data_IF_430275277852
#
_entry.id   IF_430275277852
#
_cell.length_a   1.000
_cell.length_b   1.000
_cell.length_c   1.000
_cell.angle_alpha   90.00
_cell.angle_beta   90.00
_cell.angle_gamma   90.00
#
_symmetry.space_group_name_H-M   'P 1'
#
loop_
_entity.id
_entity.type
_entity.pdbx_description
1 polymer ?
#
# COMPACT_ATOMS: atom_id res chain seq x y z
N UNK A 1 23.62 -11.55 14.56
CA UNK A 1 24.00 -10.99 13.71
C UNK A 1 23.53 -9.34 14.50
N UNK A 2 24.68 -8.20 14.59
CA UNK A 2 24.49 -7.19 14.53
C UNK A 2 23.61 -6.42 13.43
N UNK A 3 22.39 -5.61 14.24
CA UNK A 3 21.47 -4.77 13.40
C UNK A 3 21.44 -3.46 14.07
N UNK A 4 21.05 -2.48 13.20
CA UNK A 4 19.96 -1.34 13.52
C UNK A 4 18.83 -1.37 12.91
N UNK A 5 18.15 -0.77 13.58
CA UNK A 5 16.65 -1.07 13.42
C UNK A 5 15.91 0.18 14.18
N UNK A 6 14.35 0.49 13.67
CA UNK A 6 13.86 1.54 14.06
C UNK A 6 12.74 0.33 15.07
N UNK A 7 12.41 0.45 16.57
CA UNK A 7 11.54 -0.77 16.89
C UNK A 7 10.91 0.29 18.36
N UNK A 8 9.02 -0.40 17.96
CA UNK A 8 8.21 0.23 18.53
C UNK A 8 7.65 -0.20 19.76
N UNK A 9 7.93 0.66 20.68
CA UNK A 9 8.12 0.10 22.65
C UNK A 9 6.80 -0.09 22.75
N UNK A 10 5.86 1.13 22.42
CA UNK A 10 4.82 2.03 23.08
C UNK A 10 4.22 2.81 22.38
N UNK A 11 2.98 4.02 22.66
CA UNK A 11 2.64 4.85 22.06
C UNK A 11 3.77 5.58 22.30
N UNK A 12 3.71 6.41 20.89
CA UNK A 12 4.80 7.50 20.26
C UNK A 12 6.17 7.34 21.04
N UNK A 13 6.46 6.32 21.71
CA UNK A 13 7.90 5.66 21.76
C UNK A 13 8.32 4.74 20.63
N UNK A 14 9.15 5.62 19.82
CA UNK A 14 9.92 4.99 18.50
C UNK A 14 11.52 5.25 18.75
N UNK A 15 12.54 4.31 18.61
CA UNK A 15 13.81 4.30 18.90
C UNK A 15 14.15 3.41 17.80
N UNK A 16 15.15 4.23 17.39
CA UNK A 16 16.56 3.33 16.58
C UNK A 16 17.66 3.15 17.50
N UNK A 17 17.46 1.61 17.46
CA UNK A 17 19.16 1.35 18.29
C UNK A 17 19.73 0.24 17.70
N UNK A 18 20.59 -0.13 17.51
CA UNK A 18 21.78 -1.14 17.70
C UNK A 18 21.65 -2.39 18.66
N UNK A 19 20.98 -3.86 17.94
CA UNK A 19 21.15 -5.28 18.96
C UNK A 19 21.61 -5.93 18.07
N UNK A 20 21.33 -7.56 18.55
CA UNK A 20 21.60 -8.52 17.91
C UNK A 20 20.80 -9.28 17.50
N UNK A 21 20.18 -9.65 16.29
CA UNK A 21 19.15 -10.80 15.51
C UNK A 21 19.94 -12.16 16.50
N UNK A 22 19.08 -12.78 16.77
CA UNK A 22 19.10 -14.33 16.76
C UNK A 22 19.42 -14.79 15.19
N UNK A 23 19.93 -15.94 15.43
CA UNK A 23 20.29 -17.08 14.38
C UNK A 23 19.09 -17.73 14.03
N UNK A 24 19.19 -17.52 12.52
CA UNK A 24 17.68 -18.04 11.91
C UNK A 24 17.65 -19.93 12.27
N UNK A 25 16.28 -20.50 12.53
CA UNK A 25 15.93 -21.91 12.48
C UNK A 25 16.28 -22.51 11.23
N UNK A 26 15.99 -23.52 11.08
CA UNK A 26 15.84 -24.26 9.99
C UNK A 26 14.25 -24.35 8.48
N UNK A 27 13.13 -23.41 9.27
CA UNK A 27 12.25 -23.15 9.01
C UNK A 27 12.23 -21.53 8.68
N UNK A 28 13.40 -20.66 9.12
CA UNK A 28 13.24 -19.01 8.84
C UNK A 28 14.44 -18.79 7.79
N UNK A 29 14.20 -17.22 7.30
CA UNK A 29 14.78 -16.79 6.54
C UNK A 29 15.99 -15.46 6.79
N UNK A 30 17.03 -15.57 6.73
CA UNK A 30 18.01 -14.14 7.17
C UNK A 30 17.74 -13.22 5.94
N UNK A 31 17.15 -12.12 5.56
CA UNK A 31 17.19 -11.28 4.79
C UNK A 31 17.99 -10.55 4.95
N UNK A 32 18.47 -9.55 3.68
CA UNK A 32 19.04 -7.92 4.00
C UNK A 32 17.77 -7.54 3.49
N UNK A 33 17.56 -6.23 3.98
CA UNK A 33 16.64 -5.06 3.64
C UNK A 33 17.08 -3.98 2.57
N UNK A 34 16.55 -3.90 1.66
CA UNK A 34 17.29 -3.11 0.42
C UNK A 34 16.25 -2.02 0.84
N UNK A 35 15.04 -1.88 0.44
CA UNK A 35 14.13 -0.55 0.58
C UNK A 35 12.99 -0.85 1.53
N UNK A 36 12.43 -0.04 2.13
CA UNK A 36 11.40 0.13 3.10
C UNK A 36 10.61 1.85 2.95
N UNK A 37 9.82 1.83 1.94
CA UNK A 37 8.89 3.21 1.71
C UNK A 37 7.94 3.71 3.24
N UNK A 38 8.16 4.30 3.51
CA UNK A 38 7.03 4.93 4.47
C UNK A 38 5.32 5.12 4.54
N UNK A 39 5.21 4.80 4.72
CA UNK A 39 3.03 4.94 4.70
C UNK A 39 2.48 5.64 5.73
N UNK A 40 1.20 5.99 6.01
CA UNK A 40 1.22 7.29 6.78
C UNK A 40 0.19 5.92 8.10
N UNK A 41 0.29 4.56 7.92
CA UNK A 41 -0.42 3.55 8.46
C UNK A 41 0.75 3.29 9.84
N UNK A 42 2.03 3.47 9.37
CA UNK A 42 3.31 3.32 10.57
C UNK A 42 2.97 4.51 11.36
N UNK A 43 2.55 5.61 11.26
CA UNK A 43 2.06 6.81 12.00
C UNK A 43 0.98 6.86 12.87
N UNK A 44 0.02 5.74 11.80
CA UNK A 44 -1.05 5.25 13.35
C UNK A 44 -0.55 4.66 14.02
N UNK A 45 0.01 3.70 13.60
CA UNK A 45 1.10 2.23 14.71
C UNK A 45 1.39 3.27 15.38
N UNK A 46 2.59 4.07 15.66
CA UNK A 46 3.12 4.76 16.49
C UNK A 46 2.37 5.46 17.40
N UNK A 47 0.96 5.98 16.86
CA UNK A 47 0.42 6.67 18.04
C UNK A 47 -0.63 5.84 18.65
N UNK A 48 -1.23 4.72 18.12
CA UNK A 48 -1.90 3.70 18.55
C UNK A 48 -0.75 2.80 19.56
N UNK A 49 0.10 2.71 19.72
CA UNK A 49 1.37 1.89 20.08
C UNK A 49 0.42 -0.13 20.27
N UNK A 50 0.32 -0.25 21.22
CA UNK A 50 -0.31 -1.25 21.52
C UNK A 50 -1.99 -1.63 21.32
N UNK A 51 -2.26 -0.37 21.64
CA UNK A 51 -3.55 -0.24 21.24
C UNK A 51 -4.54 0.10 19.74
N UNK A 52 -3.05 -0.59 18.89
CA UNK A 52 -3.45 -0.25 17.01
C UNK A 52 -3.74 -2.17 17.15
N UNK A 53 -4.64 -2.50 16.50
CA UNK A 53 -5.26 -4.32 16.40
C UNK A 53 -4.38 -4.91 15.53
N UNK A 54 -3.10 -4.86 14.80
CA UNK A 54 -1.82 -5.15 14.70
C UNK A 54 -0.92 -5.35 15.66
N UNK A 55 -0.88 -4.71 16.31
CA UNK A 55 0.27 -4.65 17.29
C UNK A 55 0.47 -5.17 18.00
N UNK A 56 1.46 -6.25 18.90
CA UNK A 56 0.79 -6.38 19.87
C UNK A 56 1.28 -6.21 21.42
N UNK A 57 0.13 -6.67 22.25
CA UNK A 57 0.00 -5.88 23.74
C UNK A 57 1.32 -5.96 24.61
N UNK A 58 2.28 -6.54 24.34
CA UNK A 58 3.76 -7.10 24.60
C UNK A 58 4.75 -5.84 24.45
N UNK A 59 4.61 -5.18 23.91
CA UNK A 59 5.12 -4.79 22.65
C UNK A 59 6.87 -3.82 23.61
N UNK A 60 5.97 -3.25 24.82
CA UNK A 60 6.96 -2.84 25.90
C UNK A 60 7.92 -3.99 26.60
N UNK A 61 8.08 -5.09 26.46
CA UNK A 61 9.28 -6.04 26.48
C UNK A 61 9.85 -6.81 25.18
N UNK A 62 8.79 -6.71 24.69
CA UNK A 62 9.20 -7.33 22.96
C UNK A 62 8.92 -6.38 21.54
N UNK A 63 9.25 -5.66 22.06
CA UNK A 63 9.04 -3.87 21.08
C UNK A 63 9.20 -4.75 19.12
N UNK A 64 8.25 -4.41 18.37
CA UNK A 64 8.41 -4.57 17.19
C UNK A 64 9.13 -3.80 16.29
N UNK A 65 9.91 -4.19 15.01
CA UNK A 65 10.34 -3.67 14.08
C UNK A 65 8.73 -3.08 13.43
N UNK A 66 8.80 -1.94 13.24
CA UNK A 66 7.97 -0.95 11.97
C UNK A 66 8.59 -0.74 10.66
N UNK A 67 7.46 -0.85 9.58
CA UNK A 67 8.10 -1.02 8.14
C UNK A 67 7.75 -2.31 7.38
N UNK A 68 7.05 -1.87 6.26
CA UNK A 68 5.97 -2.69 5.78
C UNK A 68 5.55 -2.82 4.38
N UNK A 69 6.90 -1.96 3.64
CA UNK A 69 6.64 -1.80 2.33
C UNK A 69 8.06 -2.32 1.80
N UNK A 70 8.65 -3.23 2.22
CA UNK A 70 9.79 -3.67 1.82
C UNK A 70 10.31 -4.85 0.60
N UNK A 71 11.66 -4.46 0.56
CA UNK A 71 12.07 -5.12 -0.80
C UNK A 71 13.04 -5.92 0.25
N UNK A 72 13.96 -6.86 -0.15
CA UNK A 72 14.81 -7.91 0.39
C UNK A 72 15.51 -8.34 -0.28
N UNK A 73 17.23 -9.07 -0.58
CA UNK A 73 17.73 -9.94 -0.51
C UNK A 73 17.83 -10.87 0.35
N UNK A 74 17.96 -12.53 0.07
CA UNK A 74 17.79 -13.30 0.74
C UNK A 74 19.26 -13.57 1.00
N UNK A 75 19.65 -13.58 2.51
CA UNK A 75 21.23 -14.29 2.45
C UNK A 75 21.31 -15.43 3.24
N UNK A 76 20.25 -15.71 3.91
CA UNK A 76 20.08 -17.38 4.16
C UNK A 76 19.34 -17.87 4.32
N UNK A 77 18.67 -18.91 3.80
CA UNK A 77 17.73 -19.55 3.67
C UNK A 77 17.73 -21.06 4.73
N UNK A 78 16.51 -21.17 5.89
CA UNK A 78 16.66 -22.55 6.09
C UNK A 78 16.02 -23.50 5.52
N UNK A 79 16.82 -24.99 6.06
CA UNK A 79 16.52 -26.07 5.30
C UNK A 79 15.29 -26.43 4.80
N UNK A 80 14.04 -26.01 5.23
CA UNK A 80 13.53 -26.46 4.84
C UNK A 80 12.36 -25.42 3.63
N UNK A 81 13.01 -24.07 3.60
CA UNK A 81 12.74 -23.11 2.43
C UNK A 81 13.44 -23.54 1.29
N UNK A 82 14.80 -24.19 1.03
CA UNK A 82 16.03 -23.98 0.83
C UNK A 82 14.97 -24.60 -1.22
N UNK A 83 14.20 -25.78 -1.02
CA UNK A 83 13.43 -26.16 -2.32
C UNK A 83 12.86 -24.75 -2.70
N UNK A 84 12.26 -23.74 -2.59
CA UNK A 84 11.22 -22.79 -3.17
C UNK A 84 12.10 -21.61 -2.58
N UNK A 85 13.26 -21.43 -2.21
CA UNK A 85 13.87 -19.99 -2.03
C UNK A 85 15.52 -20.38 -2.02
N UNK A 86 16.08 -19.05 -2.74
CA UNK A 86 17.54 -19.29 -3.08
C UNK A 86 18.18 -17.95 -2.41
N UNK A 87 19.28 -17.86 -1.54
CA UNK A 87 20.40 -17.13 -1.15
C UNK A 87 20.78 -16.49 -2.65
N UNK A 88 20.81 -14.50 -2.53
CA UNK A 88 20.83 -14.06 -3.36
C UNK A 88 19.17 -13.82 -3.74
N UNK A 89 18.44 -14.42 -4.09
CA UNK A 89 16.94 -13.93 -4.10
C UNK A 89 16.41 -12.74 -4.25
N UNK A 90 16.06 -11.63 -4.40
CA UNK A 90 15.52 -10.91 -4.37
C UNK A 90 13.96 -10.46 -4.24
N UNK A 91 13.54 -10.04 -3.49
CA UNK A 91 11.71 -10.51 -2.73
C UNK A 91 11.25 -9.17 -2.54
N UNK A 92 10.16 -8.98 -3.04
CA UNK A 92 8.84 -8.02 -2.02
C UNK A 92 8.48 -8.75 -0.58
N UNK A 93 7.74 -8.18 -0.03
CA UNK A 93 7.31 -8.86 1.36
C UNK A 93 5.57 -7.92 1.18
N UNK A 94 5.03 -8.97 1.08
CA UNK A 94 3.38 -9.14 1.10
C UNK A 94 2.82 -8.61 3.06
N UNK A 95 2.80 -7.58 3.18
CA UNK A 95 2.91 -7.69 4.58
C UNK A 95 1.34 -7.87 5.77
N UNK A 96 0.42 -8.10 4.90
CA UNK A 96 -0.87 -8.83 5.37
C UNK A 96 -0.83 -10.37 5.03
N UNK A 97 -0.49 -10.81 5.70
CA UNK A 97 -0.25 -12.94 5.97
C UNK A 97 -1.68 -13.25 5.64
N UNK A 98 -2.76 -12.43 5.82
CA UNK A 98 -4.27 -12.96 5.80
C UNK A 98 -3.98 -14.29 6.39
N UNK A 99 -4.08 -14.69 7.51
CA UNK A 99 -3.71 -15.81 8.35
C UNK A 99 -5.31 -15.92 8.98
N UNK A 100 -5.89 -17.13 9.17
CA UNK A 100 -7.05 -17.27 9.41
C UNK A 100 -7.64 -16.66 10.92
N UNK A 101 -6.16 -16.77 12.23
CA UNK A 101 -6.89 -17.05 13.43
C UNK A 101 -6.29 -15.65 13.82
N UNK A 102 -5.26 -14.78 12.84
CA UNK A 102 -5.15 -13.82 13.60
C UNK A 102 -4.52 -12.73 12.53
N UNK A 103 -4.18 -11.68 12.79
CA UNK A 103 -3.99 -10.34 12.32
C UNK A 103 -2.61 -10.19 12.01
N UNK A 104 -1.30 -11.27 12.60
CA UNK A 104 -0.26 -11.09 12.51
C UNK A 104 0.27 -10.62 10.95
N UNK A 105 1.03 -9.47 10.89
CA UNK A 105 1.16 -8.18 9.88
C UNK A 105 3.06 -7.67 9.87
N UNK A 106 3.78 -7.72 8.86
CA UNK A 106 5.20 -7.58 9.12
C UNK A 106 5.20 -6.16 9.11
N UNK A 107 5.95 -5.36 10.07
CA UNK A 107 5.93 -4.05 10.15
C UNK A 107 5.13 -3.62 11.34
N UNK A 108 4.28 -4.50 12.03
CA UNK A 108 3.58 -4.35 12.84
C UNK A 108 3.71 -5.26 14.23
N UNK A 109 3.81 -6.45 14.13
CA UNK A 109 3.56 -7.62 15.12
C UNK A 109 4.82 -8.79 15.30
N UNK A 110 5.43 -8.42 14.66
CA UNK A 110 6.95 -9.30 14.51
C UNK A 110 8.41 -8.70 15.49
N UNK A 111 8.62 -9.08 16.61
CA UNK A 111 9.99 -8.41 17.04
C UNK A 111 11.04 -8.93 15.66
N UNK A 112 11.72 -9.20 15.00
CA UNK A 112 12.38 -9.89 14.50
C UNK A 112 12.33 -9.46 12.77
N UNK A 113 11.07 -8.71 12.51
CA UNK A 113 10.63 -8.43 11.47
C UNK A 113 9.96 -7.48 10.80
N UNK A 114 10.64 -6.21 10.45
CA UNK A 114 10.08 -4.90 9.35
C UNK A 114 11.13 -4.40 9.09
N UNK A 115 11.07 -3.87 7.83
CA UNK A 115 11.31 -3.04 7.22
C UNK A 115 12.35 -2.00 7.29
N UNK A 116 12.17 -0.79 8.38
CA UNK A 116 12.75 -0.39 8.70
C UNK A 116 13.92 -0.60 9.97
N UNK A 117 15.17 -1.80 9.48
CA UNK A 117 16.13 -2.61 9.85
C UNK A 117 17.29 -3.09 8.72
N UNK A 118 18.64 -3.30 9.09
CA UNK A 118 19.28 -3.92 8.21
C UNK A 118 18.87 -5.19 7.68
N UNK A 119 18.87 -5.79 8.71
CA UNK A 119 18.48 -7.12 8.31
C UNK A 119 17.63 -7.41 9.03
N UNK A 120 16.68 -8.83 8.29
CA UNK A 120 15.06 -9.74 9.18
C UNK A 120 14.96 -10.84 9.33
N UNK A 121 14.89 -11.30 10.27
CA UNK A 121 14.64 -12.31 10.27
C UNK A 121 13.35 -12.95 9.73
N UNK A 122 12.89 -13.67 8.36
CA UNK A 122 11.46 -13.67 8.47
C UNK A 122 10.74 -15.10 9.07
N UNK A 123 10.43 -14.80 9.55
CA UNK A 123 9.30 -16.19 10.67
C UNK A 123 9.32 -17.36 9.54
N UNK A 124 8.90 -18.32 10.05
CA UNK A 124 8.44 -19.60 8.87
C UNK A 124 7.17 -19.35 8.32
N UNK A 125 6.22 -18.52 9.21
CA UNK A 125 4.73 -18.12 8.86
C UNK A 125 4.39 -17.33 7.53
N UNK A 126 5.47 -16.04 7.26
CA UNK A 126 5.98 -15.67 6.48
C UNK A 126 5.57 -16.16 5.13
N UNK A 127 6.59 -17.37 5.25
CA UNK A 127 6.98 -18.39 4.06
C UNK A 127 5.37 -19.21 3.65
N UNK A 128 4.92 -19.68 4.97
CA UNK A 128 3.82 -20.67 4.77
C UNK A 128 2.57 -19.42 4.10
N UNK A 129 2.79 -18.84 4.49
CA UNK A 129 1.03 -17.74 3.55
C UNK A 129 1.79 -16.92 2.12
N UNK A 130 2.89 -17.45 1.89
CA UNK A 130 3.61 -17.25 0.25
C UNK A 130 3.86 -15.55 0.12
N UNK A 131 4.13 -15.17 1.43
CA UNK A 131 4.27 -13.49 1.52
C UNK A 131 5.73 -13.50 0.84
N UNK A 132 6.52 -14.21 0.60
CA UNK A 132 7.68 -13.88 -0.15
C UNK A 132 7.52 -13.84 -1.74
N UNK A 133 7.44 -12.19 -2.47
CA UNK A 133 7.16 -11.98 -4.02
C UNK A 133 8.61 -11.96 -4.33
N UNK A 134 9.06 -12.75 -5.37
CA UNK A 134 10.57 -12.99 -5.76
C UNK A 134 10.40 -11.85 -7.17
N UNK A 135 11.41 -10.69 -7.32
CA UNK A 135 11.58 -10.54 -8.60
C UNK A 135 12.73 -9.76 -9.38
N UNK A 136 12.44 -8.85 -10.08
CA UNK A 136 13.54 -8.84 -10.80
C UNK A 136 14.51 -7.52 -10.77
N UNK A 137 16.21 -7.36 -9.76
CA UNK A 137 16.62 -6.40 -9.36
C UNK A 137 16.42 -5.51 -10.18
N UNK A 138 16.90 -5.98 -11.63
CA UNK A 138 17.35 -4.89 -12.79
C UNK A 138 15.63 -3.49 -12.81
N UNK A 139 14.80 -3.98 -11.99
CA UNK A 139 13.91 -3.05 -12.18
C UNK A 139 14.45 -1.90 -10.77
N UNK A 140 15.29 -2.24 -10.22
CA UNK A 140 15.57 -1.58 -8.80
C UNK A 140 14.92 -2.52 -7.78
N UNK A 141 15.33 -1.89 -6.75
CA UNK A 141 14.73 -2.35 -5.39
C UNK A 141 13.44 -1.77 -4.48
N UNK A 142 13.69 -0.37 -5.39
CA UNK A 142 12.04 0.23 -5.09
C UNK A 142 11.02 0.03 -5.46
N UNK A 143 10.97 -0.93 -6.63
CA UNK A 143 9.78 -1.64 -7.09
C UNK A 143 9.12 -2.27 -6.58
N UNK A 144 10.10 -3.30 -5.66
CA UNK A 144 9.83 -3.85 -5.17
C UNK A 144 9.06 -3.61 -3.94
N UNK A 145 9.26 -2.46 -3.42
CA UNK A 145 8.82 -1.98 -1.86
C UNK A 145 7.61 -0.80 -2.31
N UNK A 146 7.79 -0.51 -3.58
CA UNK A 146 6.02 -0.28 -4.11
C UNK A 146 5.35 -1.58 -5.09
N UNK A 147 5.59 -2.45 -4.72
CA UNK A 147 4.84 -3.91 -4.57
C UNK A 147 3.19 -3.40 -3.19
N UNK A 148 3.52 -3.39 -2.36
CA UNK A 148 2.39 -3.01 -0.81
C UNK A 148 1.41 -2.08 -1.45
N UNK A 149 2.03 -1.05 -1.45
CA UNK A 149 1.01 0.19 -1.99
C UNK A 149 0.22 0.49 -3.27
N UNK A 150 0.93 -0.50 -4.26
CA UNK A 150 0.06 -0.77 -5.74
C UNK A 150 -1.01 -1.70 -5.23
N UNK A 151 -0.46 -2.52 -4.29
CA UNK A 151 -1.01 -3.77 -4.71
C UNK A 151 -2.98 -3.53 -3.71
N UNK A 152 -2.81 -2.81 -2.60
CA UNK A 152 -3.81 -1.86 -2.25
C UNK A 152 -4.41 -1.13 -2.78
N UNK A 153 -4.09 -0.60 -3.81
CA UNK A 153 -5.02 -0.19 -5.06
C UNK A 153 -5.96 -0.53 -5.78
N UNK A 154 -4.98 -1.79 -6.30
CA UNK A 154 -5.61 -3.06 -7.18
C UNK A 154 -6.30 -3.85 -6.32
N UNK A 155 -6.52 -4.21 -4.89
CA UNK A 155 -7.20 -4.66 -4.15
C UNK A 155 -8.65 -3.80 -4.13
N UNK A 156 -8.20 -2.74 -3.84
CA UNK A 156 -9.69 -1.70 -3.64
C UNK A 156 -10.61 -1.30 -4.90
N UNK A 157 -10.13 -1.49 -6.27
CA UNK A 157 -10.67 -1.88 -7.13
C UNK A 157 -11.21 -2.96 -7.49
N UNK A 158 -10.41 -4.11 -7.50
CA UNK A 158 -11.18 -5.15 -7.28
C UNK A 158 -12.09 -5.63 -6.87
N UNK A 159 -12.44 -4.68 -4.91
CA UNK A 159 -13.41 -4.90 -4.63
C UNK A 159 -14.75 -4.07 -4.81
N UNK A 160 -14.41 -2.74 -5.73
CA UNK A 160 -15.67 -2.06 -6.32
C UNK A 160 -16.96 -2.81 -6.92
N UNK A 161 -17.57 -2.66 -7.07
CA UNK A 161 -19.06 -3.48 -7.93
C UNK A 161 -20.43 -2.35 -8.03
N UNK A 162 -20.46 -3.14 -9.29
CA UNK A 162 -21.96 -1.94 -9.64
C UNK A 162 -22.97 -3.59 -9.58
N UNK A 163 -24.43 -2.68 -10.02
CA UNK A 163 -25.53 -3.83 -10.19
C UNK A 163 -26.51 -3.28 -11.30
N UNK A 164 -26.98 -4.21 -12.31
CA UNK A 164 -27.64 -3.39 -13.12
C UNK A 164 -28.78 -3.29 -12.60
N UNK A 165 -29.64 -2.34 -12.86
CA UNK A 165 -31.47 -2.20 -12.35
C UNK A 165 -32.13 -3.62 -12.72
N UNK A 166 -32.54 -4.14 -11.41
CA UNK A 166 -32.95 -5.41 -11.66
C UNK A 166 -32.66 -6.69 -11.46
N UNK A 167 -31.58 -7.01 -11.57
CA UNK A 167 -30.34 -7.62 -11.56
C UNK A 167 -29.85 -7.72 -10.24
N UNK A 168 -29.32 -8.96 -9.06
CA UNK A 168 -28.87 -9.47 -7.95
C UNK A 168 -27.48 -9.76 -8.02
N UNK A 169 -26.69 -9.63 -9.37
CA UNK A 169 -25.37 -10.04 -9.47
C UNK A 169 -24.48 -8.56 -9.35
N UNK A 170 -23.87 -8.94 -8.77
CA UNK A 170 -22.63 -8.32 -8.97
C UNK A 170 -21.55 -8.38 -9.86
N UNK A 171 -21.20 -6.74 -10.41
CA UNK A 171 -20.05 -6.91 -11.56
C UNK A 171 -19.16 -6.16 -10.56
N UNK A 172 -18.29 -7.25 -10.31
CA UNK A 172 -17.10 -6.89 -9.81
C UNK A 172 -16.14 -5.93 -10.36
N UNK A 173 -15.20 -5.31 -9.70
CA UNK A 173 -14.01 -4.20 -10.50
C UNK A 173 -14.58 -2.52 -10.63
N UNK A 174 -13.62 -1.88 -11.17
CA UNK A 174 -14.19 -0.58 -11.70
C UNK A 174 -14.96 -0.96 -12.75
N UNK A 175 -15.77 -0.02 -13.04
CA UNK A 175 -16.91 -0.31 -14.72
C UNK A 175 -15.99 0.33 -15.87
N UNK A 176 -15.52 -0.96 -16.47
CA UNK A 176 -15.26 -0.80 -17.90
C UNK A 176 -15.76 -0.18 -18.71
N UNK A 177 -15.14 1.53 -19.29
CA UNK A 177 -15.56 1.95 -19.80
C UNK A 177 -16.40 3.20 -19.28
N UNK A 178 -16.57 3.11 -18.00
CA UNK A 178 -17.45 3.87 -16.66
C UNK A 178 -16.73 5.09 -16.99
N UNK A 179 -16.71 6.43 -15.93
CA UNK A 179 -16.47 7.39 -15.75
C UNK A 179 -16.11 7.32 -14.15
N UNK A 180 -14.70 7.86 -13.98
CA UNK A 180 -13.89 7.69 -12.67
C UNK A 180 -13.60 9.11 -11.64
N UNK A 181 -14.09 9.29 -10.79
CA UNK A 181 -13.48 10.33 -9.97
C UNK A 181 -12.36 9.68 -9.04
N UNK A 182 -11.27 10.74 -8.80
CA UNK A 182 -10.54 10.22 -8.19
C UNK A 182 -9.73 11.47 -6.95
N UNK A 183 -10.44 11.63 -5.68
CA UNK A 183 -10.40 12.57 -4.91
C UNK A 183 -9.23 12.60 -4.01
N UNK A 184 -8.42 13.45 -3.76
CA UNK A 184 -7.02 13.25 -2.87
C UNK A 184 -5.80 12.59 -3.96
N UNK A 185 -6.01 13.19 -5.44
CA UNK A 185 -5.23 11.94 -6.61
C UNK A 185 -3.68 12.59 -6.06
N UNK A 186 -3.31 13.69 -5.55
CA UNK A 186 -1.69 14.43 -5.61
C UNK A 186 -1.00 13.26 -4.46
N UNK A 187 -1.26 12.73 -3.68
CA UNK A 187 -0.74 11.90 -2.35
C UNK A 187 -0.23 10.33 -3.36
N UNK A 188 0.38 10.06 -2.49
CA UNK A 188 1.31 8.75 -2.96
C UNK A 188 0.43 7.54 -3.67
N UNK A 189 -0.87 7.39 -2.60
CA UNK A 189 -1.79 7.05 -2.87
C UNK A 189 -2.59 7.22 -4.15
N UNK A 190 -3.05 8.42 -4.17
CA UNK A 190 -3.91 8.70 -4.77
C UNK A 190 -3.27 8.95 -6.24
N UNK A 191 -1.49 9.24 -6.87
CA UNK A 191 -0.95 8.62 -8.09
C UNK A 191 -1.03 7.74 -8.12
N UNK A 192 -0.64 6.69 -7.24
CA UNK A 192 -0.73 5.12 -7.64
C UNK A 192 -2.17 4.56 -7.90
N UNK A 193 -3.33 5.22 -7.67
CA UNK A 193 -4.39 4.96 -7.76
C UNK A 193 -4.75 5.52 -9.10
N UNK A 194 -4.22 6.63 -9.88
CA UNK A 194 -4.75 6.82 -11.26
C UNK A 194 -3.88 6.48 -12.21
N UNK A 195 -2.47 6.10 -11.46
CA UNK A 195 -1.89 5.14 -12.48
C UNK A 195 -1.93 3.72 -12.39
N UNK A 196 -2.78 2.93 -11.67
CA UNK A 196 -3.39 1.47 -11.66
C UNK A 196 -4.39 1.88 -12.68
N UNK A 197 -5.78 2.89 -12.68
CA UNK A 197 -6.73 2.86 -13.13
C UNK A 197 -6.30 2.87 -14.75
N UNK A 198 -5.28 3.25 -14.99
CA UNK A 198 -4.85 3.49 -16.56
C UNK A 198 -4.32 2.71 -16.81
N UNK A 199 -3.45 1.86 -16.57
CA UNK A 199 -2.59 0.67 -16.85
C UNK A 199 -3.12 -0.91 -16.99
N UNK A 200 -4.84 -0.89 -16.56
CA UNK A 200 -5.70 -1.84 -16.30
C UNK A 200 -6.30 -2.78 -17.37
N UNK A 201 -6.86 -3.68 -17.47
CA UNK A 201 -7.53 -4.20 -18.27
C UNK A 201 -9.23 -3.41 -18.63
N UNK A 202 -9.84 -3.23 -17.28
CA UNK A 202 -10.89 -2.43 -16.95
C UNK A 202 -10.43 -1.11 -17.21
N UNK A 203 -10.53 -0.41 -17.80
CA UNK A 203 -10.18 1.16 -18.03
C UNK A 203 -11.35 2.07 -18.32
N UNK A 204 -11.55 3.17 -17.15
CA UNK A 204 -12.49 4.07 -17.37
C UNK A 204 -11.72 4.87 -18.68
N UNK A 205 -13.45 5.11 -19.05
CA UNK A 205 -13.41 5.88 -20.50
C UNK A 205 -12.96 7.77 -20.42
N UNK A 206 -13.24 8.13 -18.74
CA UNK A 206 -12.65 9.43 -18.59
C UNK A 206 -12.41 9.24 -17.02
N UNK A 207 -11.67 10.31 -16.55
CA UNK A 207 -10.63 10.38 -15.50
C UNK A 207 -10.31 11.35 -14.75
N UNK A 208 -11.29 11.58 -13.53
CA UNK A 208 -11.08 12.88 -13.27
C UNK A 208 -10.27 12.90 -11.86
N UNK A 209 -8.99 13.46 -11.58
CA UNK A 209 -7.77 13.73 -10.71
C UNK A 209 -8.34 14.93 -9.78
N UNK A 210 -8.91 14.64 -8.56
CA UNK A 210 -8.72 15.50 -7.76
C UNK A 210 -7.94 15.94 -6.81
N UNK A 211 -7.82 17.28 -6.14
CA UNK A 211 -6.37 17.21 -4.84
C UNK A 211 -6.85 19.24 -4.89
N UNK A 212 -6.32 18.83 -3.41
CA UNK A 212 -6.40 20.56 -2.50
C UNK A 212 -5.29 21.55 -3.36
N UNK A 213 -4.44 20.51 -3.57
CA UNK A 213 -2.94 21.10 -4.29
C UNK A 213 -2.70 21.58 -5.77
N UNK A 214 -2.40 21.96 -6.70
CA UNK A 214 -2.30 22.61 -8.02
C UNK A 214 -1.06 22.03 -8.27
N UNK A 215 -0.02 21.91 -7.15
CA UNK A 215 1.23 21.29 -7.30
C UNK A 215 1.32 19.83 -7.52
N UNK A 216 0.41 19.40 -6.76
CA UNK A 216 0.55 18.07 -6.54
C UNK A 216 -0.12 17.41 -7.68
N UNK A 217 -1.59 18.24 -8.55
CA UNK A 217 -1.70 17.71 -9.46
C UNK A 217 -0.72 18.19 -11.18
N UNK A 218 0.08 18.69 -11.13
CA UNK A 218 1.23 18.89 -11.76
C UNK A 218 1.73 17.82 -12.18
N UNK A 219 2.30 17.31 -11.06
CA UNK A 219 3.06 15.67 -11.38
C UNK A 219 2.44 15.06 -11.70
N UNK A 220 1.34 14.86 -11.63
CA UNK A 220 0.40 13.64 -12.44
C UNK A 220 0.15 14.29 -13.83
N UNK A 221 -0.24 15.40 -13.95
CA UNK A 221 -0.09 16.14 -15.00
C UNK A 221 1.18 15.99 -15.75
N UNK A 222 2.31 15.70 -15.77
CA UNK A 222 3.48 16.24 -16.23
C UNK A 222 3.80 14.12 -16.78
N UNK A 223 3.57 13.17 -16.19
CA UNK A 223 3.63 12.06 -16.59
C UNK A 223 2.30 11.60 -17.34
N UNK A 224 1.41 11.89 -17.17
CA UNK A 224 0.33 11.16 -18.02
C UNK A 224 -0.83 12.33 -18.97
N UNK A 225 -0.21 13.41 -19.13
CA UNK A 225 -1.07 14.68 -20.04
C UNK A 225 -2.73 14.65 -19.34
N UNK A 226 -3.08 15.91 -20.61
CA UNK A 226 -4.23 15.73 -20.61
C UNK A 226 -5.01 14.23 -21.05
N UNK A 227 -4.84 13.29 -21.86
CA UNK A 227 -5.21 12.18 -22.31
C UNK A 227 -3.83 11.49 -22.17
N UNK A 228 -4.07 9.97 -21.84
CA UNK A 228 -3.51 8.96 -21.68
C UNK A 228 -3.63 7.84 -22.19
N UNK A 229 -3.34 6.85 -23.17
CA UNK A 229 -3.67 6.08 -24.26
C UNK A 229 -5.25 6.09 -24.38
N UNK A 230 -5.74 6.82 -24.97
CA UNK A 230 -7.43 7.86 -25.42
C UNK A 230 -8.21 7.68 -24.62
N UNK A 231 -7.29 7.73 -23.38
CA UNK A 231 -8.31 8.23 -21.90
C UNK A 231 -8.67 9.70 -21.88
N UNK A 232 -9.21 10.78 -21.59
CA UNK A 232 -9.15 12.09 -21.42
C UNK A 232 -8.69 12.11 -19.65
N UNK A 233 -7.97 13.32 -19.56
CA UNK A 233 -7.79 13.34 -17.51
C UNK A 233 -7.84 14.29 -17.58
N UNK A 234 -8.28 14.94 -16.56
CA UNK A 234 -9.37 16.37 -16.12
C UNK A 234 -8.36 16.35 -14.69
N UNK A 235 -7.80 17.33 -14.67
CA UNK A 235 -7.58 17.57 -13.36
C UNK A 235 -7.87 19.15 -12.50
N UNK A 236 -8.96 18.37 -11.62
CA UNK A 236 -9.92 19.92 -10.69
C UNK A 236 -8.97 19.94 -9.62
N UNK A 237 -9.12 20.96 -9.36
CA UNK A 237 -8.43 22.12 -8.01
C UNK A 237 -9.19 21.93 -6.95
N UNK A 238 -9.51 21.02 -6.13
CA UNK A 238 -10.58 21.46 -5.11
C UNK A 238 -10.43 23.12 -4.45
N UNK A 239 -11.49 23.53 -4.20
CA UNK A 239 -11.31 24.87 -3.34
C UNK A 239 -11.56 24.36 -1.88
N UNK A 240 -12.11 23.25 -1.49
CA UNK A 240 -12.41 23.26 0.11
C UNK A 240 -13.39 23.61 0.47
N UNK A 241 -14.40 24.27 -1.02
CA UNK A 241 -16.27 24.08 -0.49
C UNK A 241 -16.32 22.78 -1.27
N UNK A 242 -17.11 22.17 -0.13
CA UNK A 242 -18.17 20.82 -1.03
C UNK A 242 -19.03 20.94 -2.31
N UNK A 243 -19.85 22.28 -2.19
CA UNK A 243 -20.60 22.39 -3.76
C UNK A 243 -20.06 22.88 -4.87
N UNK A 244 -19.18 23.86 -4.61
CA UNK A 244 -18.16 24.22 -5.33
C UNK A 244 -17.40 22.85 -6.61
N UNK A 245 -16.67 22.34 -5.37
CA UNK A 245 -16.23 20.98 -5.81
C UNK A 245 -16.65 20.30 -6.38
N UNK A 246 -18.06 19.50 -5.93
CA UNK A 246 -19.46 19.16 -6.37
C UNK A 246 -19.36 19.28 -7.72
N UNK A 247 -19.77 21.03 -7.92
CA UNK A 247 -20.12 21.44 -9.34
C UNK A 247 -19.01 20.67 -10.51
N UNK A 248 -17.71 21.67 -9.65
CA UNK A 248 -16.41 21.33 -10.86
C UNK A 248 -15.82 20.05 -11.12
N UNK A 249 -16.07 18.71 -10.60
CA UNK A 249 -16.39 17.52 -11.08
C UNK A 249 -17.33 17.33 -11.52
N UNK A 250 -18.42 17.55 -11.75
CA UNK A 250 -19.72 17.19 -12.35
C UNK A 250 -19.48 18.17 -14.01
N UNK A 251 -18.81 19.22 -14.26
CA UNK A 251 -18.60 20.10 -15.34
C UNK A 251 -18.02 19.00 -16.33
N UNK A 252 -17.01 17.81 -16.05
CA UNK A 252 -16.22 17.23 -16.84
C UNK A 252 -16.88 16.13 -17.00
N UNK A 253 -17.92 15.81 -16.19
CA UNK A 253 -18.78 14.96 -16.30
C UNK A 253 -20.50 14.62 -15.63
N UNK A 254 -21.49 15.29 -16.49
CA UNK A 254 -22.26 16.16 -16.35
C UNK A 254 -23.47 15.11 -15.80
N UNK A 255 -23.60 13.85 -16.31
CA UNK A 255 -24.51 12.60 -15.70
C UNK A 255 -23.40 11.42 -14.52
N UNK A 256 -22.57 12.11 -13.68
CA UNK A 256 -22.10 12.22 -12.54
C UNK A 256 -20.45 10.78 -12.92
N UNK A 257 -20.60 9.73 -12.09
CA UNK A 257 -19.16 9.22 -12.25
C UNK A 257 -19.51 7.51 -11.68
N UNK A 258 -19.08 6.61 -12.52
CA UNK A 258 -19.11 4.95 -12.52
C UNK A 258 -18.69 4.49 -10.77
N UNK A 259 -17.64 5.34 -10.69
CA UNK A 259 -16.89 4.92 -9.89
C UNK A 259 -15.85 6.09 -9.08
N UNK A 260 -16.21 6.32 -7.64
CA UNK A 260 -15.31 7.34 -7.30
C UNK A 260 -14.34 6.84 -5.90
N UNK A 261 -13.45 6.98 -5.93
CA UNK A 261 -12.27 6.30 -5.10
C UNK A 261 -11.65 7.81 -4.33
N UNK A 262 -11.50 8.19 -3.01
CA UNK A 262 -11.21 8.75 -1.91
C UNK A 262 -9.71 8.61 -1.41
N UNK A 263 -8.68 8.95 -1.47
CA UNK A 263 -7.38 9.07 -1.00
C UNK A 263 -6.28 9.79 -0.27
N UNK A 264 -7.60 10.44 0.06
CA UNK A 264 -7.22 11.74 1.48
C UNK A 264 -7.81 11.30 2.59
N UNK A 265 -7.66 10.90 3.99
CA UNK A 265 -8.73 11.07 5.16
C UNK A 265 -9.64 12.41 5.71
N UNK A 266 -9.95 12.60 4.58
CA UNK A 266 -10.75 14.13 4.83
C UNK A 266 -12.17 13.72 4.86
N UNK A 267 -13.34 13.99 5.85
CA UNK A 267 -14.26 14.07 5.67
C UNK A 267 -14.61 14.51 4.96
N UNK A 268 -14.33 15.57 4.71
CA UNK A 268 -15.37 16.38 3.30
C UNK A 268 -15.35 15.46 1.86
N UNK A 269 -13.85 14.55 1.70
CA UNK A 269 -14.15 14.23 0.52
C UNK A 269 -14.65 13.31 0.41
N UNK A 270 -15.06 12.55 1.74
CA UNK A 270 -15.77 11.16 1.54
C UNK A 270 -17.55 12.00 1.15
N UNK A 271 -17.88 13.26 2.01
CA UNK A 271 -19.12 13.72 1.97
C UNK A 271 -19.51 13.97 0.30
N UNK A 272 -18.19 14.54 -0.42
CA UNK A 272 -18.33 15.30 -1.68
C UNK A 272 -18.56 13.59 -2.55
N UNK A 273 -18.02 12.07 -2.17
CA UNK A 273 -18.12 11.19 -3.16
C UNK A 273 -19.12 10.33 -3.27
N UNK A 274 -19.91 10.92 -2.09
CA UNK A 274 -21.26 10.14 -1.95
C UNK A 274 -22.49 10.95 -2.61
N UNK A 275 -22.28 12.05 -2.68
CA UNK A 275 -23.34 12.65 -3.80
C UNK A 275 -22.83 12.91 -5.25
#
# INVERSE_FOLDING_TARGET
MDVTSIRLYGKKDLRREKWSLPDIKEDEILALVMVDSVCMSTYKAVLQGETHRRVNDDIKTRPVIIGHETSCVLEKVGAKWQNHYCEGMTVALQPDLQLKDSMATIGYSFEYCGGLSTYVVLPNVVMEAGALLPFDPEQGYYAGALVEPISAVLASYKSMYHVDKGSKIHQMDIKKGGRMALLGSGGPMGFAAVSAALHRESKPSLLVASDLMEERLEKIRKIFGGKYQGIPIYYVQASGNKEEDIKALLEQSPDGFDDVGVFAPVTDLVEIADR
#
